data_IF_104911692098
#
_entry.id   IF_104911692098
#
_cell.length_a   1.000
_cell.length_b   1.000
_cell.length_c   1.000
_cell.angle_alpha   90.00
_cell.angle_beta   90.00
_cell.angle_gamma   90.00
#
_symmetry.space_group_name_H-M   'P 1'
#
loop_
_entity.id
_entity.type
_entity.pdbx_description
1 polymer ?
#
# COMPACT_ATOMS: atom_id res chain seq x y z
N UNK A 1 7.37 38.25 -52.43
CA UNK A 1 7.69 37.10 -52.04
C UNK A 1 9.05 37.15 -50.83
N UNK A 2 8.69 36.98 -49.25
CA UNK A 2 9.05 36.20 -48.72
C UNK A 2 10.63 36.27 -48.31
N UNK A 3 10.70 37.10 -47.07
CA UNK A 3 12.23 37.07 -46.11
C UNK A 3 12.27 35.58 -45.48
N UNK A 4 13.02 34.82 -45.79
CA UNK A 4 13.02 34.02 -44.66
C UNK A 4 13.97 34.28 -43.20
N UNK A 5 13.62 34.46 -42.21
CA UNK A 5 14.36 34.66 -40.89
C UNK A 5 14.71 33.22 -41.27
N UNK A 6 15.89 32.82 -40.66
CA UNK A 6 16.68 31.69 -40.32
C UNK A 6 16.23 31.51 -38.69
N UNK A 7 15.46 30.95 -38.20
CA UNK A 7 15.28 30.67 -37.05
C UNK A 7 15.85 29.41 -36.12
N UNK A 8 17.18 29.30 -35.42
CA UNK A 8 17.68 28.31 -35.41
C UNK A 8 16.85 27.35 -34.37
N UNK A 9 16.74 26.27 -33.86
CA UNK A 9 16.12 25.68 -33.16
C UNK A 9 16.46 25.90 -31.95
N UNK A 10 16.56 26.52 -31.05
CA UNK A 10 16.85 26.24 -29.39
C UNK A 10 16.62 24.97 -28.93
N UNK A 11 18.40 24.99 -28.38
CA UNK A 11 18.72 23.88 -27.81
C UNK A 11 17.59 24.08 -26.34
N UNK A 12 17.03 22.32 -26.63
CA UNK A 12 16.62 22.07 -25.86
C UNK A 12 17.03 22.08 -24.82
N UNK A 13 16.64 22.63 -22.65
CA UNK A 13 17.72 22.67 -22.24
C UNK A 13 17.95 20.99 -21.76
N UNK A 14 19.13 20.09 -21.23
CA UNK A 14 19.85 18.81 -21.26
C UNK A 14 18.64 18.63 -19.73
N UNK A 15 17.68 18.52 -19.63
CA UNK A 15 17.21 17.45 -18.49
C UNK A 15 17.67 16.11 -18.29
N UNK A 16 19.10 15.89 -18.18
CA UNK A 16 19.23 14.64 -18.14
C UNK A 16 20.05 14.29 -16.98
N UNK A 17 19.58 15.23 -15.97
CA UNK A 17 20.26 14.51 -14.47
C UNK A 17 19.28 13.26 -14.44
N UNK A 18 20.04 12.57 -14.27
CA UNK A 18 19.59 11.06 -13.96
C UNK A 18 18.65 10.73 -12.79
N UNK A 19 17.76 9.93 -12.63
CA UNK A 19 17.13 9.94 -12.17
C UNK A 19 17.78 9.56 -10.27
N UNK A 20 17.51 10.61 -9.74
CA UNK A 20 18.22 11.03 -7.93
C UNK A 20 17.86 9.67 -7.40
N UNK A 21 18.13 9.41 -6.71
CA UNK A 21 18.02 8.52 -6.12
C UNK A 21 17.18 8.16 -4.86
N UNK A 22 16.25 7.60 -4.81
CA UNK A 22 15.00 7.97 -4.02
C UNK A 22 15.61 7.98 -2.19
N UNK A 23 14.48 8.65 -1.23
CA UNK A 23 15.54 8.93 0.07
C UNK A 23 15.86 7.67 0.83
N UNK A 24 16.78 8.40 1.77
CA UNK A 24 17.32 6.56 2.21
C UNK A 24 16.73 6.25 3.42
N UNK A 25 15.94 7.18 3.78
CA UNK A 25 15.32 7.36 5.09
C UNK A 25 13.41 7.88 5.10
N UNK A 26 13.19 7.59 6.42
CA UNK A 26 12.15 8.71 6.41
C UNK A 26 12.04 10.34 6.45
N UNK A 27 13.40 10.53 7.64
CA UNK A 27 13.63 11.92 7.37
C UNK A 27 14.08 12.42 5.90
N UNK A 28 14.49 12.37 4.93
CA UNK A 28 15.02 12.69 3.74
C UNK A 28 13.54 12.50 2.69
N UNK A 29 12.16 12.16 2.96
CA UNK A 29 11.39 12.19 1.86
C UNK A 29 10.68 13.29 1.60
N UNK A 30 10.76 13.89 2.66
CA UNK A 30 9.81 15.48 1.91
C UNK A 30 10.65 16.52 1.53
N UNK A 31 12.30 16.22 2.20
CA UNK A 31 13.14 16.87 1.32
C UNK A 31 13.07 16.69 -0.63
N UNK A 32 13.35 15.85 -0.20
CA UNK A 32 13.36 14.48 -1.56
C UNK A 32 12.52 15.04 -2.70
N UNK A 33 10.43 15.15 -1.97
CA UNK A 33 9.60 15.28 -2.75
C UNK A 33 9.41 16.66 -3.22
N UNK A 34 10.39 17.72 -2.44
CA UNK A 34 10.40 18.92 -3.09
C UNK A 34 11.07 19.17 -3.83
N UNK A 35 12.55 18.21 -4.28
CA UNK A 35 13.34 18.37 -4.65
C UNK A 35 13.08 18.38 -6.42
N UNK A 36 12.02 17.08 -6.40
CA UNK A 36 11.35 17.06 -7.70
C UNK A 36 10.23 17.19 -7.80
N UNK A 37 9.51 18.23 -7.47
CA UNK A 37 8.73 18.96 -7.68
C UNK A 37 7.42 18.27 -7.02
N UNK A 38 7.42 17.04 -6.76
CA UNK A 38 5.99 16.40 -6.22
C UNK A 38 5.46 16.81 -4.75
N UNK A 39 4.34 17.22 -4.81
CA UNK A 39 4.18 17.58 -3.42
C UNK A 39 3.34 16.69 -2.81
N UNK A 40 3.04 15.40 -2.98
CA UNK A 40 2.76 14.51 -2.20
C UNK A 40 2.40 12.82 -2.87
N UNK A 41 3.14 12.07 -1.97
CA UNK A 41 2.87 10.64 -2.96
C UNK A 41 1.49 9.79 -2.23
N UNK A 42 1.63 8.11 -3.33
CA UNK A 42 0.33 7.78 -2.96
C UNK A 42 0.84 6.46 -1.88
N UNK A 43 0.82 6.37 -1.11
CA UNK A 43 1.31 4.83 -0.65
C UNK A 43 0.59 3.72 -0.51
N UNK A 44 0.11 2.48 -2.17
CA UNK A 44 -0.27 1.12 -2.74
C UNK A 44 0.01 0.20 -1.53
N UNK A 45 1.38 -0.02 -0.66
CA UNK A 45 1.41 -0.89 -0.09
C UNK A 45 1.37 -0.64 1.66
N UNK A 46 0.58 -0.45 1.97
CA UNK A 46 0.75 -0.48 3.58
C UNK A 46 -0.12 -1.16 4.41
N UNK A 47 0.05 -1.74 5.59
CA UNK A 47 -0.96 -2.81 6.42
C UNK A 47 -1.52 -2.01 7.76
N UNK A 48 -2.47 -2.05 7.59
CA UNK A 48 -3.45 -1.82 8.72
C UNK A 48 -4.21 -3.25 8.82
N UNK A 49 -4.72 -3.67 10.13
CA UNK A 49 -5.40 -4.49 9.87
C UNK A 49 -6.25 -4.60 11.99
N UNK A 50 -7.11 -5.52 12.36
CA UNK A 50 -7.86 -5.21 13.40
C UNK A 50 -6.49 -5.99 14.59
N UNK A 51 -6.67 -4.78 15.54
CA UNK A 51 -5.27 -5.30 17.01
C UNK A 51 -4.93 -5.93 17.00
N UNK A 52 -5.82 -7.25 17.39
CA UNK A 52 -5.76 -8.67 17.70
C UNK A 52 -4.65 -9.19 16.84
N UNK A 53 -5.15 -9.27 15.65
CA UNK A 53 -4.27 -9.51 14.18
C UNK A 53 -3.12 -8.65 13.95
N UNK A 54 -2.78 -7.61 14.06
CA UNK A 54 -1.57 -7.09 14.23
C UNK A 54 -0.35 -7.27 15.37
N UNK A 55 -1.19 -7.76 16.25
CA UNK A 55 -0.27 -8.19 17.34
C UNK A 55 0.73 -9.61 17.43
N UNK A 56 -0.49 -10.57 16.69
CA UNK A 56 0.04 -11.71 16.26
C UNK A 56 1.04 -11.12 15.06
N UNK A 57 0.87 -10.80 14.36
CA UNK A 57 2.22 -10.79 13.29
C UNK A 57 3.28 -9.74 13.52
N UNK A 58 3.10 -8.83 14.62
CA UNK A 58 4.00 -8.25 15.42
C UNK A 58 5.12 -9.49 16.20
N UNK A 59 4.18 -10.58 16.99
CA UNK A 59 4.95 -12.02 17.37
C UNK A 59 5.45 -12.44 17.02
N UNK A 60 4.78 -12.69 15.48
CA UNK A 60 5.52 -13.53 14.35
C UNK A 60 7.02 -13.09 14.07
N UNK A 61 6.91 -11.82 13.62
CA UNK A 61 8.44 -10.85 13.38
C UNK A 61 9.19 -10.66 14.43
N UNK A 62 8.55 -11.07 16.11
CA UNK A 62 9.57 -10.99 16.76
C UNK A 62 10.28 -12.56 17.15
N UNK A 63 10.30 -13.31 16.39
CA UNK A 63 10.93 -14.68 15.93
C UNK A 63 11.32 -14.73 14.50
N UNK A 64 11.63 -13.65 14.20
CA UNK A 64 11.74 -13.55 12.45
C UNK A 64 13.21 -14.88 12.37
N UNK A 65 14.36 -14.21 13.62
CA UNK A 65 15.40 -15.23 13.35
C UNK A 65 15.39 -16.90 12.99
N UNK A 66 14.47 -17.34 13.63
CA UNK A 66 13.70 -18.71 13.21
C UNK A 66 12.65 -19.23 12.38
N UNK A 67 12.24 -18.14 12.05
CA UNK A 67 11.22 -18.25 10.52
C UNK A 67 11.90 -17.77 9.77
N UNK A 68 12.87 -16.93 9.50
CA UNK A 68 13.50 -16.65 8.21
C UNK A 68 15.36 -16.69 8.01
N UNK A 69 15.87 -17.31 9.14
CA UNK A 69 17.29 -17.19 9.65
C UNK A 69 18.26 -15.88 10.13
N UNK A 70 16.85 -14.47 9.99
CA UNK A 70 17.53 -13.18 10.37
C UNK A 70 16.64 -12.70 11.04
N UNK A 71 17.13 -11.38 11.73
CA UNK A 71 16.25 -10.67 12.63
C UNK A 71 15.39 -9.38 11.58
N UNK A 72 14.42 -9.29 11.52
CA UNK A 72 13.72 -8.39 10.56
C UNK A 72 12.51 -7.47 12.09
N UNK A 73 13.10 -6.77 12.31
CA UNK A 73 12.66 -5.76 13.84
C UNK A 73 11.42 -4.91 12.81
N UNK A 74 10.36 -4.80 13.56
CA UNK A 74 9.18 -3.98 13.15
C UNK A 74 9.45 -2.61 13.20
N UNK A 75 9.73 -2.18 12.81
CA UNK A 75 9.77 -0.28 12.53
C UNK A 75 8.87 0.43 13.50
N UNK A 76 7.60 0.59 12.75
CA UNK A 76 6.30 1.01 12.94
C UNK A 76 5.74 0.61 14.34
N UNK A 77 5.97 -0.08 15.18
CA UNK A 77 5.49 -0.90 16.13
C UNK A 77 4.85 -0.03 17.40
N UNK A 78 4.03 1.01 16.57
CA UNK A 78 3.27 2.19 17.29
C UNK A 78 1.94 1.55 17.09
N UNK A 79 1.23 2.74 18.01
CA UNK A 79 -0.62 3.40 18.25
C UNK A 79 -0.59 3.44 16.81
N UNK A 80 -2.04 2.65 16.30
CA UNK A 80 -3.05 3.36 14.74
C UNK A 80 -2.40 4.94 14.42
N UNK A 81 -3.07 5.57 15.66
CA UNK A 81 -3.06 6.78 15.10
C UNK A 81 -1.98 7.62 15.09
N UNK A 82 -0.27 6.68 15.55
CA UNK A 82 1.04 7.41 15.51
C UNK A 82 1.26 6.99 13.80
N UNK A 83 0.91 5.75 13.31
CA UNK A 83 0.96 5.33 12.63
C UNK A 83 0.66 5.92 11.16
N UNK A 84 -1.10 6.44 11.31
CA UNK A 84 -1.67 7.06 10.67
C UNK A 84 -0.85 8.91 10.80
N UNK A 85 -0.58 9.53 11.42
CA UNK A 85 0.48 10.55 11.69
C UNK A 85 2.19 10.21 10.94
N UNK A 86 2.78 9.14 10.61
CA UNK A 86 3.66 8.97 10.69
C UNK A 86 3.15 9.16 8.79
N UNK A 87 2.43 8.61 8.09
CA UNK A 87 1.75 8.90 6.84
C UNK A 87 2.38 10.13 6.80
N UNK A 88 1.49 10.53 7.19
CA UNK A 88 1.12 12.62 6.74
C UNK A 88 2.72 12.76 7.07
N UNK A 89 3.38 12.77 8.38
CA UNK A 89 4.92 13.22 8.18
C UNK A 89 5.43 12.97 7.04
N UNK A 90 5.21 11.99 6.39
CA UNK A 90 5.94 11.53 4.72
C UNK A 90 5.70 12.58 3.87
N UNK A 91 4.48 12.30 4.25
CA UNK A 91 3.71 12.86 2.72
C UNK A 91 3.06 12.60 1.78
N UNK A 92 2.61 11.22 2.34
CA UNK A 92 1.79 10.48 1.65
C UNK A 92 -0.16 11.26 2.08
N UNK A 93 -0.71 11.57 0.38
CA UNK A 93 -1.82 12.50 0.91
C UNK A 93 -2.78 11.19 0.93
N UNK A 94 -2.27 9.98 0.34
CA UNK A 94 -3.50 8.55 0.20
C UNK A 94 -2.93 7.77 0.23
N UNK A 95 -3.55 6.51 1.15
CA UNK A 95 -2.91 5.04 0.77
C UNK A 95 -3.95 3.94 1.29
N UNK A 96 -2.94 2.68 0.52
CA UNK A 96 -3.77 1.36 0.29
C UNK A 96 -4.10 0.55 2.17
N UNK A 97 -4.85 0.65 2.95
CA UNK A 97 -4.42 -0.33 4.00
C UNK A 97 -4.54 -1.74 3.47
N UNK A 98 -4.11 -2.24 3.27
CA UNK A 98 -4.12 -3.62 3.12
C UNK A 98 -4.02 -4.63 3.89
N UNK A 99 -5.03 -5.56 3.96
CA UNK A 99 -5.70 -6.51 4.76
C UNK A 99 -5.23 -7.60 3.98
N UNK A 100 -5.35 -8.93 4.75
CA UNK A 100 -4.83 -10.25 4.26
C UNK A 100 -5.18 -11.48 5.00
N UNK A 101 -6.02 -12.18 4.62
CA UNK A 101 -6.19 -13.65 5.32
C UNK A 101 -5.30 -14.68 4.75
N UNK A 102 -4.65 -15.68 5.96
CA UNK A 102 -3.89 -16.65 6.02
C UNK A 102 -4.86 -17.87 6.13
N UNK A 103 -6.40 -17.79 6.16
CA UNK A 103 -7.26 -18.93 6.32
C UNK A 103 -8.32 -18.51 5.76
N UNK A 104 -9.33 -19.80 5.43
CA UNK A 104 -10.80 -19.57 5.08
C UNK A 104 -11.57 -19.23 6.44
N UNK A 105 -12.24 -18.18 5.89
CA UNK A 105 -13.41 -17.87 6.48
C UNK A 105 -12.94 -16.26 7.45
N UNK A 106 -12.13 -15.75 7.29
CA UNK A 106 -11.51 -14.14 7.27
C UNK A 106 -11.79 -13.60 6.09
N UNK A 107 -11.78 -13.86 5.18
CA UNK A 107 -11.60 -12.46 3.96
C UNK A 107 -13.17 -11.73 3.88
N UNK A 108 -14.30 -12.12 4.15
CA UNK A 108 -15.23 -10.97 4.74
C UNK A 108 -15.09 -10.26 6.06
N UNK A 109 -14.90 -10.64 6.98
CA UNK A 109 -14.22 -10.51 7.92
C UNK A 109 -13.49 -8.92 7.80
N UNK A 110 -12.35 -9.06 7.23
CA UNK A 110 -11.44 -8.24 6.94
C UNK A 110 -11.99 -7.18 6.18
N UNK A 111 -12.84 -7.69 5.05
CA UNK A 111 -13.22 -6.88 4.03
C UNK A 111 -14.03 -5.80 4.89
N UNK A 112 -15.19 -5.70 5.67
CA UNK A 112 -15.84 -5.30 6.71
C UNK A 112 -15.43 -4.38 7.20
N UNK A 113 -13.82 -5.04 8.14
CA UNK A 113 -13.23 -4.17 8.92
C UNK A 113 -12.47 -3.00 8.25
N UNK A 114 -12.09 -3.54 6.96
CA UNK A 114 -11.11 -2.21 6.21
C UNK A 114 -11.88 -1.38 5.73
N UNK A 115 -13.55 -1.64 5.25
CA UNK A 115 -14.73 -0.86 4.81
C UNK A 115 -15.16 0.23 6.08
N UNK A 116 -15.05 -0.33 7.27
CA UNK A 116 -15.28 0.87 8.47
C UNK A 116 -13.85 1.66 8.88
N UNK A 117 -12.89 0.65 8.72
CA UNK A 117 -11.21 1.54 8.75
C UNK A 117 -11.12 3.36 7.49
N UNK A 118 -11.76 2.87 6.53
CA UNK A 118 -11.65 3.92 5.51
C UNK A 118 -12.52 4.83 5.80
N UNK A 119 -13.88 4.36 6.34
CA UNK A 119 -14.96 5.54 6.52
C UNK A 119 -14.78 5.93 7.94
N UNK A 120 -13.75 5.81 8.69
CA UNK A 120 -12.99 6.68 9.81
C UNK A 120 -11.92 7.34 9.24
N UNK A 121 -11.27 7.08 8.60
CA UNK A 121 -10.05 7.96 7.88
C UNK A 121 -10.28 7.85 6.72
N UNK A 122 -10.27 9.32 6.42
CA UNK A 122 -10.54 9.91 5.00
C UNK A 122 -9.39 9.91 3.70
N UNK A 123 -7.60 9.51 3.94
CA UNK A 123 -7.39 9.27 3.50
C UNK A 123 -6.83 7.66 3.13
N UNK A 124 -7.25 6.72 3.90
CA UNK A 124 -7.21 5.41 3.71
C UNK A 124 -8.59 5.38 1.99
N UNK A 125 -7.58 4.66 1.16
CA UNK A 125 -8.46 3.82 0.35
C UNK A 125 -9.06 2.74 0.46
N UNK A 126 -10.33 2.60 0.54
CA UNK A 126 -11.19 1.56 0.65
C UNK A 126 -10.88 0.20 -0.17
N UNK A 127 -10.06 -0.67 0.47
CA UNK A 127 -9.71 -1.80 -0.34
C UNK A 127 -10.64 -2.88 0.01
N UNK A 128 -9.92 -4.37 -0.88
CA UNK A 128 -10.51 -5.20 -0.20
C UNK A 128 -9.38 -6.72 -0.23
N UNK A 129 -10.45 -7.64 -0.02
CA UNK A 129 -8.85 -9.11 -0.07
C UNK A 129 -9.96 -10.23 -0.35
N UNK A 130 -9.02 -11.24 -0.92
CA UNK A 130 -9.77 -12.47 -1.01
C UNK A 130 -8.99 -13.82 -0.60
N UNK A 131 -9.75 -14.74 -0.43
CA UNK A 131 -9.15 -16.19 0.09
C UNK A 131 -9.88 -17.08 -0.70
N UNK A 132 -9.34 -17.74 -1.44
CA UNK A 132 -10.00 -19.48 -1.83
C UNK A 132 -11.06 -20.21 -1.18
N UNK A 133 -12.25 -19.51 -1.05
CA UNK A 133 -13.24 -20.25 -0.77
C UNK A 133 -14.59 -19.65 -0.81
N UNK A 134 -15.97 -20.81 -0.77
CA UNK A 134 -17.10 -20.70 -1.81
C UNK A 134 -17.57 -19.24 -2.04
N UNK A 135 -17.53 -18.03 -0.93
CA UNK A 135 -18.35 -17.20 -0.66
C UNK A 135 -17.26 -15.91 -1.27
N UNK A 136 -16.30 -16.38 -2.11
CA UNK A 136 -15.43 -15.55 -2.43
C UNK A 136 -16.03 -14.30 -3.49
N UNK A 137 -16.74 -14.84 -4.40
CA UNK A 137 -17.79 -14.25 -5.12
C UNK A 137 -18.57 -12.95 -4.98
N UNK A 138 -19.40 -13.78 -3.69
CA UNK A 138 -20.04 -12.49 -2.51
C UNK A 138 -19.39 -11.77 -2.04
N UNK A 139 -18.32 -11.94 -1.33
CA UNK A 139 -18.09 -11.08 -0.49
C UNK A 139 -17.11 -9.70 -1.06
N UNK A 140 -16.29 -9.98 -2.59
CA UNK A 140 -15.68 -9.59 -3.02
C UNK A 140 -16.80 -8.40 -3.97
N UNK A 141 -17.99 -9.24 -4.46
CA UNK A 141 -19.17 -7.87 -5.13
C UNK A 141 -19.82 -6.92 -4.18
N UNK A 142 -19.41 -7.08 -2.82
CA UNK A 142 -20.10 -6.28 -2.07
C UNK A 142 -19.26 -5.52 -1.74
N UNK A 143 -17.99 -5.99 -1.56
CA UNK A 143 -16.86 -4.76 -1.45
C UNK A 143 -16.55 -3.44 -2.34
N UNK A 144 -16.62 -4.46 -3.58
CA UNK A 144 -17.05 -3.41 -4.80
C UNK A 144 -17.79 -2.70 -5.11
N UNK A 145 -19.33 -3.29 -4.72
CA UNK A 145 -20.00 -2.33 -4.36
C UNK A 145 -20.12 -0.99 -3.31
N UNK A 146 -19.68 -1.13 -1.94
CA UNK A 146 -19.19 -0.88 -1.46
C UNK A 146 -18.33 0.41 -1.93
N UNK A 147 -17.30 0.52 -3.24
CA UNK A 147 -16.70 1.30 -3.15
C UNK A 147 -15.41 0.73 -3.21
N UNK A 148 -14.77 -0.23 -2.96
CA UNK A 148 -13.07 -1.04 -2.75
C UNK A 148 -12.80 -0.18 -4.21
N UNK A 149 -11.69 0.14 -4.32
CA UNK A 149 -10.74 0.43 -5.60
C UNK A 149 -9.71 -0.30 -5.59
N UNK A 150 -9.06 -1.41 -5.03
CA UNK A 150 -8.10 -1.83 -4.84
C UNK A 150 -7.99 -3.48 -4.10
N UNK A 151 -8.09 -4.81 -4.39
CA UNK A 151 -8.24 -5.81 -4.30
C UNK A 151 -6.81 -6.62 -3.83
N UNK A 152 -6.11 -6.63 -2.85
CA UNK A 152 -5.14 -7.39 -2.32
C UNK A 152 -4.95 -8.88 -2.31
N UNK A 153 -4.72 -9.74 -3.26
CA UNK A 153 -4.07 -11.34 -2.71
C UNK A 153 -2.79 -11.33 -2.10
N UNK A 154 -2.56 -11.94 -0.77
CA UNK A 154 -1.29 -12.71 -0.29
C UNK A 154 -0.67 -14.07 -0.45
N UNK A 155 -0.77 -14.41 -1.71
CA UNK A 155 -0.36 -16.37 -2.31
C UNK A 155 0.04 -16.65 -0.85
N UNK A 156 1.65 -16.36 -0.56
CA UNK A 156 2.52 -16.64 -0.08
C UNK A 156 2.25 -17.08 1.30
N UNK A 157 1.55 -15.93 2.42
CA UNK A 157 0.94 -15.69 3.22
C UNK A 157 -0.28 -16.65 3.78
N UNK A 158 -1.56 -16.69 2.79
CA UNK A 158 -2.82 -17.66 2.18
C UNK A 158 -2.84 -18.86 1.94
N UNK A 159 -1.44 -19.01 1.36
CA UNK A 159 -1.01 -20.78 1.62
C UNK A 159 -1.57 -21.37 0.52
N UNK A 160 -1.78 -20.67 -0.37
CA UNK A 160 -3.17 -20.80 -1.76
C UNK A 160 -2.31 -21.07 -3.12
N UNK A 161 -2.90 -21.76 -4.16
CA UNK A 161 -2.78 -21.73 -5.66
C UNK A 161 -3.37 -20.49 -6.69
N UNK A 162 -2.91 -19.53 -6.87
CA UNK A 162 -3.72 -18.40 -7.54
C UNK A 162 -4.43 -18.90 -8.13
N UNK A 163 -4.24 -19.93 -9.02
CA UNK A 163 -5.29 -21.03 -9.77
C UNK A 163 -6.24 -21.44 -9.14
N UNK A 164 -6.74 -21.46 -7.64
CA UNK A 164 -7.49 -22.22 -7.24
C UNK A 164 -8.83 -21.85 -7.88
N UNK A 165 -9.77 -22.85 -8.64
CA UNK A 165 -10.81 -22.54 -9.31
C UNK A 165 -12.06 -21.95 -8.51
N UNK A 166 -11.70 -21.53 -6.93
CA UNK A 166 -12.59 -20.57 -6.68
C UNK A 166 -12.08 -19.16 -6.96
N UNK A 167 -11.31 -18.99 -7.37
CA UNK A 167 -10.82 -17.24 -7.49
C UNK A 167 -11.12 -17.23 -9.23
N UNK A 168 -11.81 -18.16 -10.08
CA UNK A 168 -12.23 -17.65 -11.45
C UNK A 168 -12.75 -16.57 -11.66
#
# INVERSE_FOLDING_TARGET
>A
MTSSNGRRPGKRPATSQGWQHGPAGDEQVRRWLADIGVPSIVDIHVHFMPDSVLRKVWAFFDDAKRHYGTAWPVRYREPEQRRLAILRELGVRAFAPLVYPHKPGMARWLNSWVAEFAAATPEAVRTATVYPEPEVAEYLADALAGGARCVKAHVQVGGYDPRDPLLD
#
